data_IF_045968000624
#
_entry.id   IF_045968000624
#
_cell.length_a   1.000
_cell.length_b   1.000
_cell.length_c   1.000
_cell.angle_alpha   90.00
_cell.angle_beta   90.00
_cell.angle_gamma   90.00
#
_symmetry.space_group_name_H-M   'P 1'
#
loop_
_entity.id
_entity.type
_entity.pdbx_description
1 polymer ?
#
# COMPACT_ATOMS: atom_id res chain seq x y z
N UNK A 1 35.66 4.06 1.03
CA UNK A 1 37.34 4.50 0.29
C UNK A 1 37.34 6.17 0.53
N UNK A 2 37.61 6.50 1.60
CA UNK A 2 37.68 8.53 1.78
C UNK A 2 39.02 9.20 1.37
N UNK A 3 39.97 8.15 1.17
CA UNK A 3 41.34 8.89 0.82
C UNK A 3 41.93 9.48 -0.22
N UNK A 4 41.51 8.91 -1.56
CA UNK A 4 41.61 9.10 -2.99
C UNK A 4 40.54 10.53 -3.37
N UNK A 5 39.69 11.05 -1.77
CA UNK A 5 38.54 12.32 -2.56
C UNK A 5 38.87 13.66 -2.47
N UNK A 6 40.70 14.25 -1.72
CA UNK A 6 41.03 15.26 -1.96
C UNK A 6 42.21 15.46 -2.88
N UNK A 7 42.70 14.68 -3.31
CA UNK A 7 43.79 14.10 -3.98
C UNK A 7 43.57 14.72 -5.45
N UNK A 8 42.23 14.40 -5.79
CA UNK A 8 41.86 14.72 -7.01
C UNK A 8 41.30 16.69 -6.91
N UNK A 9 41.48 16.92 -5.85
CA UNK A 9 41.03 18.28 -5.23
C UNK A 9 42.43 19.56 -5.61
N UNK A 10 43.64 18.67 -5.47
CA UNK A 10 44.71 19.06 -5.15
C UNK A 10 44.91 19.60 -7.03
N UNK A 11 45.48 20.83 -6.91
CA UNK A 11 45.95 21.71 -8.12
C UNK A 11 44.56 21.90 -9.44
N UNK A 12 43.50 22.03 -8.73
CA UNK A 12 42.39 22.30 -9.23
C UNK A 12 42.03 24.11 -8.74
N UNK A 13 41.67 24.87 -9.58
CA UNK A 13 41.41 26.28 -9.99
C UNK A 13 40.52 26.05 -8.48
N UNK A 14 40.09 27.18 -7.95
CA UNK A 14 39.20 27.67 -7.23
C UNK A 14 38.08 27.77 -7.65
N UNK A 15 37.67 28.75 -8.77
CA UNK A 15 36.69 28.76 -9.37
C UNK A 15 35.87 27.12 -9.24
N UNK A 16 36.94 26.05 -9.96
CA UNK A 16 35.81 24.85 -10.37
C UNK A 16 35.78 23.68 -8.37
N UNK A 17 36.45 24.46 -7.32
CA UNK A 17 36.43 23.41 -6.46
C UNK A 17 34.89 24.62 -5.81
N UNK A 18 35.03 25.42 -6.28
CA UNK A 18 33.63 25.90 -5.60
C UNK A 18 32.28 25.27 -6.23
N UNK A 19 32.48 25.45 -7.56
CA UNK A 19 31.41 24.28 -8.41
C UNK A 19 31.05 23.43 -7.69
N UNK A 20 32.21 22.42 -7.63
CA UNK A 20 32.41 21.14 -7.22
C UNK A 20 31.45 21.15 -6.03
N UNK A 21 31.67 21.76 -5.04
CA UNK A 21 30.98 22.13 -3.62
C UNK A 21 29.66 22.36 -3.69
N UNK A 22 29.10 23.83 -4.25
CA UNK A 22 27.71 23.55 -4.91
C UNK A 22 27.03 22.49 -5.35
N UNK A 23 27.36 21.47 -6.34
CA UNK A 23 26.94 20.50 -6.80
C UNK A 23 26.99 19.49 -6.20
N UNK A 24 27.84 19.15 -5.02
CA UNK A 24 27.94 18.44 -3.80
C UNK A 24 26.50 18.72 -3.01
N UNK A 25 26.14 20.01 -2.63
CA UNK A 25 25.56 20.26 -1.96
C UNK A 25 24.19 20.05 -2.80
N UNK A 26 24.11 20.41 -4.23
CA UNK A 26 22.80 19.85 -4.48
C UNK A 26 22.19 18.74 -5.16
N UNK A 27 23.59 17.50 -4.87
CA UNK A 27 23.40 16.47 -4.93
C UNK A 27 22.80 15.98 -3.50
N UNK A 28 22.77 16.87 -2.68
CA UNK A 28 22.68 16.05 -0.98
C UNK A 28 21.03 16.43 -0.73
N UNK A 29 20.85 17.82 -1.23
CA UNK A 29 19.62 17.96 -1.70
C UNK A 29 18.55 17.48 -2.06
N UNK A 30 19.10 16.79 -3.56
CA UNK A 30 18.15 15.93 -4.11
C UNK A 30 18.16 14.63 -3.74
N UNK A 31 19.40 13.94 -3.01
CA UNK A 31 18.97 12.79 -2.19
C UNK A 31 18.54 12.67 -1.52
N UNK A 32 18.27 13.71 -0.13
CA UNK A 32 17.26 14.45 0.45
C UNK A 32 15.37 14.28 -0.43
N UNK A 33 15.37 15.34 -1.21
CA UNK A 33 13.92 14.91 -1.71
C UNK A 33 13.35 13.28 -2.15
N UNK A 34 14.66 12.50 -2.93
CA UNK A 34 14.23 11.81 -3.85
C UNK A 34 13.99 10.75 -2.14
N UNK A 35 14.61 10.73 -1.20
CA UNK A 35 14.32 9.73 -0.05
C UNK A 35 12.42 10.20 0.57
N UNK A 36 13.13 11.41 0.50
CA UNK A 36 11.73 12.24 1.52
C UNK A 36 10.08 11.42 0.34
N UNK A 37 10.59 11.33 -0.97
CA UNK A 37 9.28 11.06 -2.00
C UNK A 37 8.92 9.27 -1.65
N UNK A 38 10.28 8.78 -1.38
CA UNK A 38 10.65 7.07 -1.19
C UNK A 38 9.58 6.74 -0.43
N UNK A 39 9.64 7.35 0.80
CA UNK A 39 9.12 7.24 2.05
C UNK A 39 7.38 7.46 1.80
N UNK A 40 7.30 8.60 1.01
CA UNK A 40 5.61 8.69 0.71
C UNK A 40 5.07 7.85 -0.19
N UNK A 41 5.87 7.11 -1.57
CA UNK A 41 5.52 6.13 -2.30
C UNK A 41 5.09 4.52 -0.76
N UNK A 42 6.19 4.26 -0.57
CA UNK A 42 6.30 3.11 0.40
C UNK A 42 5.01 3.35 1.25
N UNK A 43 4.46 4.29 1.89
CA UNK A 43 3.31 4.79 2.73
C UNK A 43 2.16 4.52 1.80
N UNK A 44 2.18 5.08 0.58
CA UNK A 44 0.62 4.71 -0.22
C UNK A 44 0.73 3.08 -0.48
N UNK A 45 1.99 2.70 -0.77
CA UNK A 45 1.93 1.32 -1.37
C UNK A 45 1.85 0.40 0.02
N UNK A 46 1.97 0.79 0.91
CA UNK A 46 1.58 0.10 2.70
C UNK A 46 0.11 0.07 2.66
N UNK A 47 -0.72 1.78 2.49
CA UNK A 47 -1.68 1.86 2.29
C UNK A 47 -3.07 1.05 1.44
N UNK A 48 -2.20 1.00 0.23
CA UNK A 48 -3.00 0.45 -1.09
C UNK A 48 -3.28 -1.50 -0.43
N UNK A 49 -1.78 -1.80 -0.17
CA UNK A 49 -2.32 -3.10 0.20
C UNK A 49 -2.60 -3.69 1.39
N UNK A 50 -3.15 -2.54 2.00
CA UNK A 50 -4.28 -2.71 3.36
C UNK A 50 -5.32 -2.82 2.59
N UNK A 51 -5.85 -2.02 1.19
CA UNK A 51 -7.03 -2.02 0.90
C UNK A 51 -7.19 -3.45 0.49
N UNK A 52 -6.66 -3.08 -0.99
CA UNK A 52 -5.62 -4.88 -1.49
C UNK A 52 -6.43 -6.50 -0.24
N UNK A 53 -5.76 -6.08 0.95
CA UNK A 53 -6.07 -7.42 1.41
C UNK A 53 -7.41 -7.26 2.30
N UNK A 54 -8.07 -6.03 2.51
CA UNK A 54 -9.40 -6.01 2.74
C UNK A 54 -10.18 -6.64 1.59
N UNK A 55 -10.35 -6.11 0.37
CA UNK A 55 -10.68 -6.62 -0.82
C UNK A 55 -10.49 -8.54 -0.83
N UNK A 56 -9.77 -8.59 -0.65
CA UNK A 56 -9.56 -10.21 -0.32
C UNK A 56 -10.34 -11.17 0.53
N UNK A 57 -10.50 -10.44 1.56
CA UNK A 57 -10.88 -11.05 2.94
C UNK A 57 -12.59 -10.75 2.45
N UNK A 58 -13.40 -9.83 2.37
CA UNK A 58 -14.51 -9.40 1.74
C UNK A 58 -14.77 -10.32 0.92
N UNK A 59 -13.94 -10.70 -0.24
CA UNK A 59 -14.32 -11.29 -1.00
C UNK A 59 -14.12 -12.94 -0.48
N UNK A 60 -13.29 -13.34 0.20
CA UNK A 60 -13.17 -14.52 1.25
C UNK A 60 -14.53 -14.27 1.72
N UNK A 61 -15.16 -13.69 2.48
CA UNK A 61 -16.21 -13.76 3.28
C UNK A 61 -17.58 -14.35 2.08
N UNK A 62 -17.46 -13.21 1.23
CA UNK A 62 -18.64 -13.87 0.24
C UNK A 62 -18.82 -15.12 -0.29
N UNK A 63 -17.42 -15.46 -0.39
CA UNK A 63 -17.34 -16.90 -0.98
C UNK A 63 -17.80 -17.97 0.30
N UNK A 64 -17.32 -17.43 1.02
CA UNK A 64 -18.30 -18.64 2.55
C UNK A 64 -19.15 -18.49 2.55
N UNK A 65 -20.02 -17.24 2.32
CA UNK A 65 -21.11 -16.91 2.87
C UNK A 65 -22.14 -17.70 1.64
N UNK A 66 -21.87 -17.68 0.71
CA UNK A 66 -21.90 -18.42 -0.90
C UNK A 66 -22.36 -19.86 -0.56
N UNK A 67 -21.22 -20.59 -0.02
CA UNK A 67 -20.83 -21.72 0.68
C UNK A 67 -22.48 -22.43 1.33
N UNK A 68 -22.13 -21.31 2.74
CA UNK A 68 -22.91 -21.42 3.89
C UNK A 68 -24.37 -21.66 3.49
N UNK A 69 -25.00 -20.58 2.21
CA UNK A 69 -26.54 -20.44 1.43
C UNK A 69 -26.69 -22.20 0.91
N UNK A 70 -25.57 -22.37 -0.18
CA UNK A 70 -25.72 -23.74 -0.47
C UNK A 70 -26.15 -25.40 0.21
N UNK A 71 -24.68 -25.27 1.53
CA UNK A 71 -24.63 -26.45 1.99
C UNK A 71 -25.81 -26.17 2.85
N UNK A 72 -26.07 -24.90 3.46
CA UNK A 72 -27.37 -25.03 4.35
C UNK A 72 -28.60 -24.25 3.78
N UNK A 73 -29.53 -24.83 2.85
CA UNK A 73 -30.84 -24.04 2.41
C UNK A 73 -31.53 -23.85 3.66
N UNK A 74 -31.66 -22.74 4.11
CA UNK A 74 -32.36 -22.21 4.91
C UNK A 74 -33.84 -22.62 4.76
N UNK A 75 -34.61 -23.50 5.35
CA UNK A 75 -35.74 -23.73 5.01
C UNK A 75 -36.96 -22.55 5.57
N UNK A 76 -37.43 -22.65 3.93
CA UNK A 76 -38.31 -21.28 4.05
C UNK A 76 -39.81 -22.03 4.00
N UNK A 77 -40.28 -22.57 4.81
CA UNK A 77 -41.85 -23.13 5.13
C UNK A 77 -42.54 -23.42 6.53
N UNK A 78 -42.51 -22.61 7.22
CA UNK A 78 -43.39 -22.75 8.69
C UNK A 78 -44.58 -22.35 8.22
N UNK A 79 -45.37 -23.75 8.12
CA UNK A 79 -46.85 -23.43 7.94
C UNK A 79 -47.58 -22.56 8.99
N UNK A 80 -47.99 -21.19 9.16
CA UNK A 80 -48.22 -20.83 9.66
C UNK A 80 -49.97 -21.66 10.39
N UNK A 81 -49.99 -21.68 11.89
CA UNK A 81 -50.92 -22.45 12.26
C UNK A 81 -52.95 -21.44 12.06
N UNK A 82 -53.28 -20.55 10.68
CA UNK A 82 -54.04 -20.35 10.88
C UNK A 82 -55.06 -20.85 9.65
N UNK A 83 -54.79 -21.93 9.34
CA UNK A 83 -55.90 -22.66 8.54
C UNK A 83 -56.44 -23.87 8.94
N UNK A 84 -57.00 -23.53 10.15
CA UNK A 84 -58.32 -24.39 10.82
C UNK A 84 -59.43 -23.70 11.07
N UNK A 85 -59.63 -22.95 9.85
CA UNK A 85 -61.26 -22.25 10.01
C UNK A 85 -61.92 -22.39 8.71
N UNK A 86 -63.06 -23.28 8.79
CA UNK A 86 -64.22 -23.37 7.92
C UNK A 86 -64.19 -23.68 6.31
N UNK A 87 -64.48 -24.88 6.17
CA UNK A 87 -65.37 -25.74 5.44
C UNK A 87 -66.36 -26.34 5.72
N UNK A 88 -67.62 -25.16 5.67
CA UNK A 88 -69.16 -25.76 5.98
C UNK A 88 -69.43 -26.84 5.03
#
# INVERSE_FOLDING_TARGET
MSWALEEWKEGLPSRALQKIQELEGQLEKLKKEKQQRQFQLDSLEAALQKQKQKVSVWQAADCWLAHLHLTFPRKQSLPSPVKMEIAI
#
